data_IF_197051589497
#
_entry.id   IF_197051589497
#
_cell.length_a   1.000
_cell.length_b   1.000
_cell.length_c   1.000
_cell.angle_alpha   90.00
_cell.angle_beta   90.00
_cell.angle_gamma   90.00
#
_symmetry.space_group_name_H-M   'P 1'
#
loop_
_entity.id
_entity.type
_entity.pdbx_description
1 polymer ?
#
# COMPACT_ATOMS: atom_id res chain seq x y z
N UNK A 1 -29.15 -18.86 -26.29
CA UNK A 1 -29.02 -18.72 -25.13
C UNK A 1 -28.01 -19.67 -24.78
N UNK A 2 -26.60 -19.37 -24.28
CA UNK A 2 -25.82 -20.36 -24.23
C UNK A 2 -25.81 -20.91 -22.84
N UNK A 3 -25.68 -21.66 -22.85
CA UNK A 3 -26.13 -22.31 -21.29
C UNK A 3 -24.49 -23.12 -21.00
N UNK A 4 -24.29 -22.09 -20.01
CA UNK A 4 -22.54 -22.33 -19.40
C UNK A 4 -22.59 -23.55 -18.45
N UNK A 5 -21.30 -24.17 -19.06
CA UNK A 5 -21.87 -25.90 -18.03
C UNK A 5 -21.64 -25.18 -16.22
N UNK A 6 -22.36 -25.67 -15.70
CA UNK A 6 -22.01 -25.21 -14.18
C UNK A 6 -20.93 -26.32 -14.09
N UNK A 7 -20.15 -27.16 -14.65
CA UNK A 7 -19.10 -28.17 -14.04
C UNK A 7 -17.59 -27.16 -14.69
N UNK A 8 -18.08 -26.44 -15.77
CA UNK A 8 -16.84 -25.50 -16.12
C UNK A 8 -16.48 -24.02 -15.09
N UNK A 9 -18.06 -24.17 -14.50
CA UNK A 9 -17.78 -22.81 -13.77
C UNK A 9 -17.68 -23.13 -12.54
N UNK A 10 -17.92 -24.21 -11.88
CA UNK A 10 -17.40 -24.74 -10.65
C UNK A 10 -16.02 -24.77 -10.69
N UNK A 11 -15.42 -25.39 -11.72
CA UNK A 11 -13.63 -25.55 -11.96
C UNK A 11 -13.16 -24.22 -11.61
N UNK A 12 -13.57 -23.42 -12.43
CA UNK A 12 -13.14 -21.72 -12.49
C UNK A 12 -13.09 -21.26 -11.14
N UNK A 13 -14.09 -21.59 -10.75
CA UNK A 13 -14.76 -20.86 -8.98
C UNK A 13 -13.12 -21.53 -7.96
N UNK A 14 -13.39 -22.93 -8.08
CA UNK A 14 -12.25 -23.59 -7.43
C UNK A 14 -10.92 -22.93 -7.48
N UNK A 15 -10.67 -23.17 -9.19
CA UNK A 15 -9.28 -22.97 -9.21
C UNK A 15 -8.71 -20.61 -8.74
N UNK A 16 -9.67 -19.75 -9.12
CA UNK A 16 -9.80 -19.07 -8.45
C UNK A 16 -9.62 -19.41 -6.95
N UNK A 17 -10.32 -19.54 -6.06
CA UNK A 17 -10.20 -20.01 -5.07
C UNK A 17 -8.93 -20.28 -4.22
N UNK A 18 -8.33 -21.05 -5.19
CA UNK A 18 -7.71 -21.85 -4.37
C UNK A 18 -5.93 -21.20 -4.76
N UNK A 19 -6.19 -20.19 -5.94
CA UNK A 19 -4.72 -19.00 -6.45
C UNK A 19 -4.86 -18.26 -5.24
N UNK A 20 -6.75 -17.77 -5.03
CA UNK A 20 -6.42 -16.52 -3.69
C UNK A 20 -5.91 -17.30 -2.75
N UNK A 21 -6.25 -18.26 -2.07
CA UNK A 21 -6.05 -18.87 -0.89
C UNK A 21 -4.17 -18.84 -1.02
N UNK A 22 -3.75 -19.45 -1.82
CA UNK A 22 -2.19 -19.24 -1.75
C UNK A 22 -1.41 -18.43 -2.00
N UNK A 23 -1.82 -17.12 -2.83
CA UNK A 23 -1.93 -15.75 -2.75
C UNK A 23 -2.06 -15.44 -1.24
N UNK A 24 -2.94 -15.67 -0.48
CA UNK A 24 -3.11 -14.94 0.89
C UNK A 24 -2.01 -15.78 1.57
N UNK A 25 -1.53 -17.32 1.52
CA UNK A 25 -0.45 -17.93 2.33
C UNK A 25 0.74 -17.79 1.36
N UNK A 26 0.94 -16.89 0.74
CA UNK A 26 2.69 -16.22 0.13
C UNK A 26 2.66 -15.13 1.04
N UNK A 27 1.36 -14.34 1.88
CA UNK A 27 1.54 -12.99 1.86
C UNK A 27 1.51 -12.92 3.28
N UNK A 28 1.91 -13.70 4.62
CA UNK A 28 1.55 -13.64 5.52
C UNK A 28 2.77 -13.14 6.10
N UNK A 29 2.82 -11.97 6.51
CA UNK A 29 3.52 -11.16 7.48
C UNK A 29 2.94 -11.76 9.71
N UNK A 30 3.96 -11.66 9.98
CA UNK A 30 4.06 -12.24 11.29
C UNK A 30 2.78 -11.25 12.37
N UNK A 31 1.71 -11.49 12.46
CA UNK A 31 0.50 -10.44 13.08
C UNK A 31 0.40 -11.42 14.50
N UNK A 32 0.25 -11.02 15.92
CA UNK A 32 -0.48 -11.25 16.94
C UNK A 32 -1.57 -10.49 17.04
N UNK A 33 -3.03 -10.76 17.75
CA UNK A 33 -4.17 -10.29 17.81
C UNK A 33 -4.34 -10.70 19.76
N UNK A 34 -4.43 -9.37 20.31
CA UNK A 34 -4.89 -9.72 21.79
C UNK A 34 -6.51 -9.37 22.21
N UNK A 35 -7.37 -10.40 22.87
CA UNK A 35 -8.46 -10.29 22.94
C UNK A 35 -9.04 -8.96 23.02
N UNK A 36 -8.59 -7.74 23.29
CA UNK A 36 -8.78 -6.29 23.15
C UNK A 36 -9.12 -5.99 21.96
N UNK A 37 -8.51 -6.28 21.12
CA UNK A 37 -8.19 -5.68 19.73
C UNK A 37 -7.21 -5.32 19.57
N UNK A 38 -6.03 -5.35 20.67
CA UNK A 38 -4.75 -4.77 20.53
C UNK A 38 -3.65 -5.63 19.47
N UNK A 39 -3.43 -4.86 18.52
CA UNK A 39 -2.57 -5.65 16.97
C UNK A 39 -1.35 -5.50 16.99
N UNK A 40 -0.28 -6.50 17.18
CA UNK A 40 1.41 -6.14 16.76
C UNK A 40 1.35 -6.78 15.32
N UNK A 41 2.31 -6.26 14.84
CA UNK A 41 2.83 -6.27 13.29
C UNK A 41 3.96 -6.40 13.47
N UNK A 42 4.60 -6.98 13.51
CA UNK A 42 6.45 -7.73 13.46
C UNK A 42 6.95 -7.08 12.05
N UNK A 43 6.91 -6.10 11.81
CA UNK A 43 7.40 -5.09 10.49
C UNK A 43 8.31 -5.89 9.12
N UNK A 44 9.48 -6.49 10.50
CA UNK A 44 10.45 -7.07 9.45
C UNK A 44 10.34 -8.35 8.54
N UNK A 45 9.05 -8.90 8.84
CA UNK A 45 8.45 -10.10 8.38
C UNK A 45 7.74 -9.28 7.50
N UNK A 46 7.40 -8.50 7.13
CA UNK A 46 6.39 -7.67 5.82
C UNK A 46 7.00 -7.36 4.58
N UNK A 47 6.05 -8.33 3.66
CA UNK A 47 7.13 -7.92 2.17
C UNK A 47 5.54 -6.91 1.17
N UNK A 48 6.25 -6.09 0.66
CA UNK A 48 5.16 -5.22 0.16
C UNK A 48 5.05 -5.84 -1.56
N UNK A 49 3.88 -5.51 -1.90
CA UNK A 49 3.35 -6.42 -3.44
C UNK A 49 3.63 -5.47 -4.27
N UNK A 50 3.67 -5.37 -5.62
CA UNK A 50 3.71 -4.67 -6.99
C UNK A 50 2.52 -3.68 -6.68
N UNK A 51 2.36 -2.27 -6.84
CA UNK A 51 1.56 -1.12 -6.54
C UNK A 51 1.33 -1.07 -8.01
N UNK A 52 0.43 -0.44 -8.29
CA UNK A 52 0.29 -0.25 -9.91
C UNK A 52 -0.02 1.88 -9.57
N UNK A 53 1.35 2.28 -10.23
CA UNK A 53 1.52 3.45 -10.63
C UNK A 53 1.12 4.29 -11.92
N UNK A 54 0.29 3.09 -12.90
CA UNK A 54 0.55 3.22 -14.58
C UNK A 54 1.44 3.35 -15.31
N UNK A 55 2.64 3.04 -14.23
CA UNK A 55 3.99 2.75 -15.38
C UNK A 55 4.51 1.34 -15.06
N UNK A 56 4.99 0.59 -16.19
CA UNK A 56 5.19 -0.61 -15.94
C UNK A 56 6.62 -0.66 -15.17
N UNK A 57 7.60 0.32 -15.53
CA UNK A 57 8.62 0.18 -15.54
C UNK A 57 9.15 0.63 -14.13
N UNK A 58 7.92 1.40 -13.38
CA UNK A 58 8.54 1.69 -11.87
C UNK A 58 8.05 0.21 -10.53
N UNK A 59 9.42 0.20 -10.10
CA UNK A 59 9.30 -0.44 -9.06
C UNK A 59 8.55 -0.12 -7.47
N UNK A 60 7.77 0.02 -7.60
CA UNK A 60 6.78 1.10 -6.72
C UNK A 60 6.25 -0.91 -5.65
N UNK A 61 6.04 -0.31 -4.35
CA UNK A 61 5.44 -1.84 -3.35
C UNK A 61 4.89 -1.21 -2.27
N UNK A 62 3.33 -1.87 -2.22
CA UNK A 62 2.84 -1.37 -1.13
C UNK A 62 2.23 -2.50 -0.79
N UNK A 63 1.97 -2.45 0.84
CA UNK A 63 1.46 -3.22 1.67
C UNK A 63 0.63 -2.06 2.85
N UNK A 64 -0.57 -2.62 2.92
CA UNK A 64 -1.33 -2.38 3.92
C UNK A 64 -1.52 -3.57 5.24
N UNK A 65 -1.28 -2.99 6.02
CA UNK A 65 -1.08 -4.50 7.62
C UNK A 65 -1.69 -4.56 8.34
N UNK A 66 -3.51 -3.50 8.11
CA UNK A 66 -4.55 -3.65 9.17
C UNK A 66 -5.81 -3.66 7.34
N UNK A 67 -6.18 -4.39 7.97
CA UNK A 67 -8.02 -4.48 7.44
C UNK A 67 -9.07 -3.23 7.97
N UNK A 68 -9.49 -3.17 7.25
CA UNK A 68 -10.66 -1.89 7.80
C UNK A 68 -11.63 -2.54 8.74
N UNK A 69 -11.47 -3.68 9.17
CA UNK A 69 -12.25 -4.45 10.25
C UNK A 69 -11.31 -4.10 11.19
N UNK A 70 -10.03 -4.02 11.20
CA UNK A 70 -9.19 -3.66 12.24
C UNK A 70 -8.56 -2.72 12.63
N UNK A 71 -9.04 -1.51 11.79
CA UNK A 71 -8.88 -0.12 11.76
C UNK A 71 -9.52 0.23 10.87
N UNK A 72 -10.58 0.85 11.47
CA UNK A 72 -11.62 1.75 10.45
C UNK A 72 -11.41 2.85 10.03
N UNK A 73 -10.40 3.73 10.93
CA UNK A 73 -10.31 5.48 10.96
C UNK A 73 -9.05 5.29 10.00
N UNK A 74 -7.73 4.86 10.21
CA UNK A 74 -6.90 4.93 10.12
C UNK A 74 -6.59 4.00 9.15
N UNK A 75 -5.60 4.10 8.11
CA UNK A 75 -4.42 2.85 7.43
C UNK A 75 -3.54 3.01 7.63
N UNK A 76 -2.44 1.81 8.10
CA UNK A 76 -1.23 1.79 7.83
C UNK A 76 -0.77 0.75 7.18
N UNK A 77 0.85 1.37 6.91
CA UNK A 77 1.28 0.20 5.81
C UNK A 77 2.43 0.55 5.46
N UNK A 78 3.50 -0.44 4.81
CA UNK A 78 4.69 -0.05 4.16
C UNK A 78 4.74 0.28 3.20
N UNK A 79 5.62 1.17 2.26
CA UNK A 79 5.56 1.84 0.89
C UNK A 79 7.36 1.24 0.50
N UNK A 80 7.71 0.36 -0.51
CA UNK A 80 8.90 0.47 -0.77
C UNK A 80 9.06 0.86 -2.44
N UNK A 81 10.40 1.63 -2.57
CA UNK A 81 10.53 2.30 -3.89
C UNK A 81 12.28 1.98 -4.18
N UNK A 82 12.11 1.73 -5.64
CA UNK A 82 13.55 1.49 -6.20
C UNK A 82 13.39 1.81 -7.34
N UNK A 83 14.40 3.46 -7.50
CA UNK A 83 15.05 4.54 -8.31
C UNK A 83 13.72 4.61 -9.52
N UNK A 84 12.85 4.98 -8.69
CA UNK A 84 11.12 5.00 -9.23
C UNK A 84 10.89 6.76 -8.83
N UNK A 85 10.11 7.34 -9.71
CA UNK A 85 8.82 8.29 -9.32
C UNK A 85 7.89 8.31 -10.60
N UNK A 86 7.11 9.02 -9.48
CA UNK A 86 5.33 8.63 -10.17
C UNK A 86 4.45 10.11 -9.47
N UNK A 87 3.43 10.72 -10.15
CA UNK A 87 2.73 11.54 -9.83
C UNK A 87 1.48 10.73 -9.02
N UNK A 88 1.04 11.61 -7.96
CA UNK A 88 0.29 10.89 -7.28
C UNK A 88 -0.61 12.41 -6.42
N UNK A 89 -2.31 11.96 -6.48
CA UNK A 89 -2.99 13.07 -5.38
C UNK A 89 -3.32 11.88 -4.64
N UNK A 90 -3.42 12.92 -3.21
CA UNK A 90 -3.52 12.44 -1.87
C UNK A 90 -4.93 13.10 -1.73
N UNK A 91 -5.79 12.30 -1.85
CA UNK A 91 -7.55 13.08 -1.20
C UNK A 91 -7.65 12.52 0.06
N UNK A 92 -6.67 12.15 1.01
CA UNK A 92 -6.55 11.78 2.33
C UNK A 92 -5.48 12.73 2.86
N UNK A 93 -5.34 12.95 4.50
CA UNK A 93 -3.80 13.11 4.87
C UNK A 93 -3.35 11.73 5.19
N UNK A 94 -1.79 11.93 4.25
CA UNK A 94 -0.81 10.66 5.05
C UNK A 94 0.30 11.50 5.78
N UNK A 95 0.88 10.34 6.50
CA UNK A 95 2.29 10.64 7.61
C UNK A 95 2.90 9.60 7.25
N UNK A 96 4.27 9.99 6.89
CA UNK A 96 4.98 8.72 6.65
C UNK A 96 6.59 8.72 7.47
N UNK A 97 6.85 7.95 8.18
CA UNK A 97 8.15 7.83 8.84
C UNK A 97 9.08 7.14 8.15
N UNK A 98 10.29 7.38 7.58
CA UNK A 98 11.29 6.94 6.68
C UNK A 98 11.98 5.65 7.63
N UNK A 99 12.12 4.68 7.44
CA UNK A 99 12.78 3.37 8.05
C UNK A 99 14.49 3.23 7.41
N UNK A 100 13.82 3.26 5.93
CA UNK A 100 15.75 3.25 5.15
C UNK A 100 15.46 3.86 3.74
N UNK A 101 16.68 4.38 3.72
CA UNK A 101 16.94 5.02 2.12
C UNK A 101 16.63 6.19 2.15
N UNK A 102 16.12 6.80 1.16
CA UNK A 102 15.92 8.30 0.50
C UNK A 102 14.83 8.32 0.21
N UNK A 103 13.40 9.06 0.57
CA UNK A 103 12.22 9.12 0.04
C UNK A 103 12.16 11.00 -0.43
N UNK A 104 12.19 11.71 -1.70
CA UNK A 104 11.76 12.78 -2.09
C UNK A 104 10.15 13.34 -2.62
N UNK A 105 10.05 14.25 -2.11
CA UNK A 105 8.22 14.42 -2.64
C UNK A 105 9.26 15.63 -3.15
N UNK A 106 8.32 16.51 -4.05
CA UNK A 106 8.38 17.29 -4.96
C UNK A 106 6.72 17.73 -5.05
N UNK A 107 6.68 18.79 -4.72
CA UNK A 107 5.57 19.54 -4.81
C UNK A 107 5.89 20.82 -5.52
N UNK A 108 4.80 21.43 -6.60
CA UNK A 108 5.08 22.80 -7.22
C UNK A 108 6.46 22.71 -7.53
N UNK A 109 7.31 21.99 -8.06
CA UNK A 109 8.74 21.94 -8.29
C UNK A 109 9.28 22.22 -7.51
N UNK A 110 9.11 22.12 -6.06
CA UNK A 110 10.09 22.32 -4.92
C UNK A 110 10.47 20.90 -4.22
N UNK A 111 11.44 20.39 -4.28
CA UNK A 111 12.22 19.20 -3.90
C UNK A 111 12.22 19.57 -1.80
N UNK A 112 11.98 18.40 -1.58
CA UNK A 112 11.65 18.07 -0.33
C UNK A 112 12.28 16.40 -0.17
N UNK A 113 13.55 16.36 0.24
CA UNK A 113 14.46 14.96 1.16
C UNK A 113 14.20 14.41 2.06
N UNK A 114 13.58 13.66 2.26
CA UNK A 114 13.74 12.83 3.82
C UNK A 114 14.49 11.80 3.65
N UNK A 115 14.95 11.29 5.08
CA UNK A 115 16.41 10.42 5.30
C UNK A 115 15.51 8.90 6.21
N UNK A 116 16.17 7.81 6.88
CA UNK A 116 16.49 7.15 7.65
C UNK A 116 15.78 7.88 9.03
N UNK A 117 14.82 8.04 9.72
CA UNK A 117 13.91 8.75 10.81
C UNK A 117 13.52 9.98 10.23
N UNK A 118 13.33 10.15 9.57
CA UNK A 118 12.81 11.47 9.28
C UNK A 118 11.09 11.20 8.80
N UNK A 119 10.47 12.22 9.31
CA UNK A 119 8.84 12.38 9.30
C UNK A 119 8.44 13.39 7.80
N UNK A 120 7.43 12.69 6.97
CA UNK A 120 6.73 13.91 6.10
C UNK A 120 5.48 13.57 6.77
N UNK A 121 4.87 14.43 6.40
CA UNK A 121 3.15 15.02 6.75
C UNK A 121 2.78 15.42 4.92
N UNK A 122 1.57 14.98 4.68
CA UNK A 122 1.12 15.33 3.47
C UNK A 122 -0.52 15.54 3.29
N UNK A 123 -0.51 16.99 3.31
CA UNK A 123 -1.98 17.50 3.76
C UNK A 123 -2.95 16.83 2.91
N UNK A 124 -4.42 16.43 3.11
CA UNK A 124 -5.07 15.85 2.03
C UNK A 124 -5.36 17.05 0.86
N UNK A 125 -5.72 16.72 -0.39
CA UNK A 125 -5.94 17.30 -1.51
C UNK A 125 -4.98 17.80 -2.13
N UNK A 126 -3.38 17.15 -2.06
CA UNK A 126 -2.12 17.65 -2.37
C UNK A 126 -1.82 16.92 -3.18
N UNK A 127 -1.70 17.54 -4.86
CA UNK A 127 -1.07 16.95 -5.87
C UNK A 127 0.80 17.02 -5.66
N UNK A 128 1.26 15.84 -5.60
CA UNK A 128 2.70 15.64 -5.25
C UNK A 128 3.28 14.52 -6.55
N UNK A 129 4.76 14.57 -6.63
CA UNK A 129 5.42 13.75 -6.92
C UNK A 129 6.39 12.96 -6.05
N UNK A 130 5.90 11.14 -5.72
CA UNK A 130 6.58 10.55 -4.88
C UNK A 130 8.14 10.30 -6.09
N UNK A 131 9.48 10.46 -5.26
CA UNK A 131 10.49 10.10 -5.66
C UNK A 131 11.44 9.26 -4.86
N UNK A 132 11.95 8.25 -5.14
CA UNK A 132 12.98 7.54 -4.81
C UNK A 132 14.66 7.49 -5.43
N UNK A 133 15.68 8.12 -5.32
CA UNK A 133 16.88 8.05 -6.33
C UNK A 133 17.58 6.75 -6.32
N UNK A 134 17.26 6.18 -5.37
CA UNK A 134 18.20 4.51 -5.21
C UNK A 134 17.11 3.67 -4.48
N UNK A 135 16.83 3.65 -2.89
CA UNK A 135 15.55 2.66 -2.40
C UNK A 135 15.76 3.50 -1.10
N UNK A 136 14.10 3.33 -1.04
CA UNK A 136 13.52 3.64 0.34
C UNK A 136 12.81 2.63 1.20
N UNK A 137 12.48 2.58 2.01
CA UNK A 137 11.31 1.65 2.81
C UNK A 137 10.70 2.82 3.70
N UNK A 138 9.30 3.20 3.97
CA UNK A 138 8.71 3.95 4.71
C UNK A 138 7.58 3.20 5.13
N UNK A 139 6.98 3.61 6.58
CA UNK A 139 5.41 3.45 7.13
C UNK A 139 5.14 4.28 6.47
N UNK A 140 3.81 4.33 6.10
CA UNK A 140 2.45 5.44 5.64
C UNK A 140 1.11 5.09 6.95
N UNK A 141 1.15 5.95 7.20
CA UNK A 141 -0.42 6.00 8.05
C UNK A 141 -1.08 7.37 7.70
N UNK A 142 -2.49 6.98 6.91
CA UNK A 142 -3.50 7.80 6.66
C UNK A 142 -4.74 7.52 6.94
N UNK A 143 -5.26 9.19 7.34
CA UNK A 143 -7.11 9.23 7.35
C UNK A 143 -8.09 9.83 6.12
N UNK A 144 -8.75 8.80 5.94
CA UNK A 144 -9.48 8.28 6.18
C UNK A 144 -8.39 6.44 6.09
N UNK A 145 -9.13 5.64 6.22
CA UNK A 145 -8.88 4.30 6.49
C UNK A 145 -8.86 3.43 4.47
N UNK A 146 -9.85 4.33 4.52
CA UNK A 146 -10.26 3.57 2.87
C UNK A 146 -9.48 4.50 1.82
N UNK A 147 -9.00 4.76 1.87
CA UNK A 147 -7.96 5.79 1.35
C UNK A 147 -7.74 5.33 -0.37
N UNK A 148 -7.61 3.91 -0.75
CA UNK A 148 -7.23 3.13 -1.94
C UNK A 148 -8.71 3.21 -2.53
N UNK A 149 -10.19 3.48 -2.07
CA UNK A 149 -11.53 3.40 -2.46
C UNK A 149 -11.73 4.80 -3.01
N UNK A 150 -11.17 5.88 -1.63
CA UNK A 150 -11.39 7.31 -2.49
C UNK A 150 -10.26 8.12 -3.73
N UNK A 151 -9.14 7.21 -3.94
CA UNK A 151 -8.60 7.30 -5.50
C UNK A 151 -9.65 6.61 -6.06
N UNK A 152 -9.88 5.50 -6.40
CA UNK A 152 -10.37 5.02 -7.39
C UNK A 152 -12.13 5.70 -7.85
N UNK A 153 -12.64 6.31 -6.54
CA UNK A 153 -14.09 7.05 -7.01
C UNK A 153 -13.20 8.58 -7.35
N UNK A 154 -12.21 8.78 -7.29
CA UNK A 154 -12.05 10.24 -8.34
C UNK A 154 -11.89 9.90 -9.31
N UNK A 155 -11.12 8.79 -10.11
CA UNK A 155 -10.93 8.43 -11.77
C UNK A 155 -12.31 7.85 -12.73
#
# INVERSE_FOLDING_TARGET
>A
METFDAGLIEEIVRRILEEKMKNTALQKFDKAADESGVLLVKGSTVRCNPFDTGKAEDKVFLRDIFTLEESPRMACGFMEMEASEFDWTLVYDEIDYIIEGTLEITIDGRKMTGKAGDVFLIPKDTTIKFGCPDKVRFLYVTYPANWEQLVKERG
#
